data_IF_008514901985
#
_entry.id   IF_008514901985
#
_cell.length_a   1.000
_cell.length_b   1.000
_cell.length_c   1.000
_cell.angle_alpha   90.00
_cell.angle_beta   90.00
_cell.angle_gamma   90.00
#
_symmetry.space_group_name_H-M   'P 1'
#
loop_
_entity.id
_entity.type
_entity.pdbx_description
1 polymer ?
#
# COMPACT_ATOMS: atom_id res chain seq x y z
N UNK A 1 -4.53 17.40 -0.15
CA UNK A 1 -4.62 16.98 0.43
C UNK A 1 -3.75 15.37 -0.26
N UNK A 2 -2.83 14.77 1.04
CA UNK A 2 -2.52 13.54 1.07
C UNK A 2 -3.35 12.01 0.29
N UNK A 3 -2.63 11.69 -0.63
CA UNK A 3 -3.56 10.38 -0.91
C UNK A 3 -2.98 9.15 -0.38
N UNK A 4 -3.65 8.32 0.01
CA UNK A 4 -3.48 7.03 0.68
C UNK A 4 -3.63 5.95 -0.13
N UNK A 5 -2.86 5.07 -0.69
CA UNK A 5 -3.04 3.68 -0.62
C UNK A 5 -3.47 2.52 -0.03
N UNK A 6 -4.76 1.70 0.20
CA UNK A 6 -4.79 0.81 1.06
C UNK A 6 -4.55 -0.54 0.24
N UNK A 7 -4.08 -1.31 1.00
CA UNK A 7 -3.83 -2.67 0.82
C UNK A 7 -4.63 -3.50 1.92
N UNK A 8 -5.29 -4.44 1.17
CA UNK A 8 -5.98 -5.35 2.04
C UNK A 8 -6.10 -7.21 1.38
N UNK A 9 -5.80 -7.54 2.27
CA UNK A 9 -5.84 -8.97 1.95
C UNK A 9 -7.27 -9.64 2.83
N UNK A 10 -7.73 -10.69 2.47
CA UNK A 10 -8.90 -11.12 2.90
C UNK A 10 -8.19 -12.11 4.31
N UNK A 11 -9.00 -11.34 5.54
CA UNK A 11 -8.14 -11.48 6.78
C UNK A 11 -8.31 -13.24 7.29
N UNK A 12 -9.29 -14.05 7.32
CA UNK A 12 -8.89 -15.39 7.15
C UNK A 12 -7.37 -16.13 6.54
N UNK A 13 -6.77 -15.67 5.65
CA UNK A 13 -5.34 -16.00 4.41
C UNK A 13 -4.28 -15.27 5.26
N UNK A 14 -4.31 -13.74 5.35
CA UNK A 14 -3.06 -12.92 5.90
C UNK A 14 -2.21 -12.96 4.78
N UNK A 15 -2.68 -12.81 3.42
CA UNK A 15 -1.67 -12.64 2.14
C UNK A 15 -0.78 -12.05 2.12
N UNK A 16 -1.16 -10.42 3.06
CA UNK A 16 -0.25 -9.35 2.81
C UNK A 16 1.08 -9.24 3.54
N UNK A 17 2.12 -10.32 3.33
CA UNK A 17 3.34 -10.19 3.98
C UNK A 17 4.17 -8.51 3.75
N UNK A 18 5.22 -8.79 4.71
CA UNK A 18 6.04 -7.76 4.70
C UNK A 18 6.71 -7.51 3.33
N UNK A 19 7.46 -8.51 2.45
CA UNK A 19 7.84 -8.17 1.47
C UNK A 19 6.92 -7.88 0.31
N UNK A 20 5.53 -8.04 0.24
CA UNK A 20 4.37 -7.36 -0.95
C UNK A 20 4.37 -6.11 -0.08
N UNK A 21 4.03 -5.62 0.73
CA UNK A 21 3.59 -4.57 1.60
C UNK A 21 5.38 -3.60 0.89
N UNK A 22 6.65 -4.12 0.84
CA UNK A 22 7.77 -3.24 0.70
C UNK A 22 7.58 -2.97 -0.95
N UNK A 23 7.32 -4.31 -1.52
CA UNK A 23 6.90 -4.19 -3.34
C UNK A 23 5.87 -3.08 -3.42
N UNK A 24 5.02 -3.00 -2.95
CA UNK A 24 4.24 -2.19 -3.40
C UNK A 24 4.21 -0.67 -2.93
N UNK A 25 5.13 -0.53 -2.11
CA UNK A 25 5.51 0.54 -1.45
C UNK A 25 6.72 1.71 -2.53
N UNK A 26 6.94 0.38 -2.88
CA UNK A 26 8.27 0.93 -3.68
C UNK A 26 7.98 0.82 -4.85
N UNK A 27 6.32 0.65 -6.07
CA UNK A 27 6.06 0.80 -7.20
C UNK A 27 5.22 2.16 -7.08
N UNK A 28 4.86 2.10 -5.99
CA UNK A 28 4.61 3.44 -6.09
C UNK A 28 4.58 4.62 -5.55
N UNK A 29 6.24 4.58 -5.14
CA UNK A 29 6.58 5.56 -4.49
C UNK A 29 6.78 5.87 -3.06
N UNK A 30 5.83 5.56 -2.59
CA UNK A 30 5.43 5.75 -1.14
C UNK A 30 6.35 6.09 -0.15
N UNK A 31 6.07 6.97 0.99
CA UNK A 31 7.12 7.20 2.10
C UNK A 31 7.58 6.18 3.11
N UNK A 32 6.49 5.58 3.48
CA UNK A 32 6.33 4.78 4.53
C UNK A 32 5.13 3.45 4.51
N UNK A 33 5.30 2.38 4.90
CA UNK A 33 4.15 1.79 5.63
C UNK A 33 3.69 1.27 6.65
N UNK A 34 2.31 1.86 6.71
CA UNK A 34 1.43 1.92 7.97
C UNK A 34 0.99 0.74 8.18
N UNK A 35 1.06 -0.70 9.37
CA UNK A 35 0.28 -1.50 9.52
C UNK A 35 -1.12 -1.12 10.00
N UNK A 36 -2.31 -1.64 9.53
CA UNK A 36 -3.30 -1.24 10.64
C UNK A 36 -3.38 -3.02 10.70
N UNK A 37 -3.23 -3.80 10.66
CA UNK A 37 -3.16 -5.22 10.87
C UNK A 37 -2.23 -5.75 10.20
N UNK A 38 -1.33 -6.77 10.92
CA UNK A 38 0.16 -7.78 10.52
C UNK A 38 -1.13 -8.63 9.79
N UNK A 39 -0.55 -8.85 8.21
CA UNK A 39 -0.94 -9.58 7.33
C UNK A 39 -1.90 -9.60 6.67
N UNK A 40 -3.07 -8.29 7.07
CA UNK A 40 -4.74 -7.95 6.59
C UNK A 40 -4.15 -6.96 5.73
N UNK A 41 -4.12 -5.69 6.36
CA UNK A 41 -3.86 -4.39 5.91
C UNK A 41 -3.10 -3.82 6.50
N UNK A 42 -2.25 -2.62 5.30
CA UNK A 42 -1.32 -1.65 5.58
C UNK A 42 -1.65 -0.38 4.74
N UNK A 43 -1.36 0.77 5.17
CA UNK A 43 -1.74 2.12 4.49
C UNK A 43 -0.16 2.46 3.69
N UNK A 44 -0.14 2.86 2.60
CA UNK A 44 1.04 3.54 1.85
C UNK A 44 0.59 4.94 1.69
N UNK A 45 1.60 6.04 2.27
CA UNK A 45 1.54 7.25 1.83
C UNK A 45 1.98 7.52 0.69
N UNK A 46 1.14 8.27 -0.27
CA UNK A 46 2.18 8.96 -1.61
C UNK A 46 2.46 9.88 -1.84
N UNK A 47 3.26 9.71 -2.66
CA UNK A 47 3.76 10.91 -2.74
C UNK A 47 2.83 12.62 -3.23
N UNK A 48 3.25 13.47 -2.88
CA UNK A 48 2.60 14.38 -3.04
C UNK A 48 1.98 15.03 -4.86
N UNK A 49 2.78 14.49 -5.44
CA UNK A 49 2.80 14.04 -7.28
C UNK A 49 1.55 13.61 -8.03
N UNK A 50 1.40 12.12 -6.83
CA UNK A 50 0.47 11.27 -7.10
C UNK A 50 -1.30 12.11 -7.04
N UNK A 51 -1.84 11.79 -8.46
CA UNK A 51 -3.01 11.84 -8.75
C UNK A 51 -3.96 10.99 -8.47
N UNK A 52 -5.13 11.53 -8.31
CA UNK A 52 -6.39 10.75 -7.61
C UNK A 52 -7.12 10.07 -9.10
N UNK A 53 -6.63 10.01 -9.81
CA UNK A 53 -6.97 9.02 -11.47
C UNK A 53 -6.73 7.53 -10.92
N UNK A 54 -7.38 6.62 -11.33
CA UNK A 54 -6.62 5.73 -11.36
C UNK A 54 -4.87 5.44 -11.87
N UNK A 55 -4.70 4.65 -10.84
CA UNK A 55 -3.32 4.75 -10.64
C UNK A 55 -2.79 3.32 -10.57
N UNK A 56 -2.58 2.28 -11.63
CA UNK A 56 -1.90 0.84 -11.94
C UNK A 56 -1.34 0.88 -11.12
N UNK A 57 -0.87 0.25 -10.14
CA UNK A 57 0.46 -0.19 -9.54
C UNK A 57 1.64 -0.98 -10.95
N UNK A 58 2.34 -0.84 -11.27
CA UNK A 58 3.77 -1.37 -12.14
C UNK A 58 4.29 -2.21 -10.98
N UNK A 59 3.10 -4.26 -11.09
CA UNK A 59 3.71 -4.81 -10.29
C UNK A 59 4.57 -6.05 -11.12
#
# INVERSE_FOLDING_TARGET
MPLIATLVSRPADRALSPSLANMASRSVGASAVVWLAEGIACDLALPPAAQADETTAEL
#
